data_IF_007556654941
#
_entry.id   IF_007556654941
#
_cell.length_a   1.000
_cell.length_b   1.000
_cell.length_c   1.000
_cell.angle_alpha   90.00
_cell.angle_beta   90.00
_cell.angle_gamma   90.00
#
_symmetry.space_group_name_H-M   'P 1'
#
loop_
_entity.id
_entity.type
_entity.pdbx_description
1 polymer ?
#
# COMPACT_ATOMS: atom_id res chain seq x y z
N UNK A 1 42.10 59.62 22.31
CA UNK A 1 42.09 58.68 23.47
C UNK A 1 40.45 58.21 23.32
N UNK A 2 40.07 57.04 22.34
CA UNK A 2 39.00 56.35 22.16
C UNK A 2 39.38 55.44 21.64
N UNK A 3 39.59 53.84 22.13
CA UNK A 3 39.68 52.61 21.07
C UNK A 3 40.03 51.79 22.39
N UNK A 4 39.31 51.48 23.44
CA UNK A 4 39.42 50.32 23.61
C UNK A 4 37.95 49.63 24.81
N UNK A 5 36.79 49.66 24.01
CA UNK A 5 35.28 49.25 24.30
C UNK A 5 34.40 48.77 23.66
N UNK A 6 34.99 47.84 22.19
CA UNK A 6 34.32 47.53 21.01
C UNK A 6 34.76 46.23 20.79
N UNK A 7 35.85 45.51 21.34
CA UNK A 7 36.39 44.02 21.03
C UNK A 7 35.43 43.11 21.92
N UNK A 8 35.01 43.48 23.33
CA UNK A 8 33.73 42.46 23.40
C UNK A 8 32.78 41.75 23.44
N UNK A 9 32.24 42.52 22.54
CA UNK A 9 30.72 42.81 22.17
C UNK A 9 30.68 41.19 20.89
N UNK A 10 31.49 41.65 19.71
CA UNK A 10 31.59 41.10 18.48
C UNK A 10 31.61 39.26 19.06
N UNK A 11 32.50 39.21 19.76
CA UNK A 11 32.94 37.88 20.60
C UNK A 11 31.46 36.84 20.71
N UNK A 12 30.94 37.60 21.57
CA UNK A 12 29.67 37.35 22.40
C UNK A 12 28.31 36.62 21.20
N UNK A 13 28.58 37.69 20.43
CA UNK A 13 27.30 36.97 19.21
C UNK A 13 27.75 35.89 18.45
N UNK A 14 29.22 35.87 18.08
CA UNK A 14 29.38 34.34 17.41
C UNK A 14 29.27 33.31 18.15
N UNK A 15 29.09 33.54 19.63
CA UNK A 15 29.45 32.53 20.65
C UNK A 15 27.67 31.49 20.88
N UNK A 16 26.84 32.78 20.33
CA UNK A 16 25.34 32.35 20.18
C UNK A 16 25.03 31.97 19.03
N UNK A 17 25.36 31.62 17.85
CA UNK A 17 25.31 31.29 16.62
C UNK A 17 25.94 30.07 16.32
N UNK A 18 26.35 29.49 17.20
CA UNK A 18 27.08 27.98 17.07
C UNK A 18 26.36 26.67 17.82
N UNK A 19 25.42 27.12 18.53
CA UNK A 19 24.87 26.10 20.07
C UNK A 19 23.00 25.95 19.10
N UNK A 20 22.95 26.21 18.02
CA UNK A 20 21.73 26.19 17.55
C UNK A 20 22.26 24.55 16.14
N UNK A 21 22.60 23.48 16.65
CA UNK A 21 22.97 22.18 15.88
C UNK A 21 21.30 22.33 15.51
N UNK A 22 21.62 22.12 14.23
CA UNK A 22 20.06 21.54 13.23
C UNK A 22 20.20 20.21 13.38
N UNK A 23 19.74 19.48 13.86
CA UNK A 23 19.07 17.85 13.62
C UNK A 23 18.47 18.10 12.74
N UNK A 24 19.41 17.85 11.83
CA UNK A 24 19.04 17.38 10.43
C UNK A 24 18.56 15.71 10.78
N UNK A 25 17.33 15.46 10.40
CA UNK A 25 16.41 14.12 10.58
C UNK A 25 17.35 13.71 9.38
N UNK A 26 18.09 12.75 9.79
CA UNK A 26 18.59 11.52 8.31
C UNK A 26 17.23 10.58 7.82
N UNK A 27 16.63 11.36 6.82
CA UNK A 27 15.81 9.89 6.35
C UNK A 27 16.14 8.85 5.79
N UNK A 28 15.83 7.80 6.36
CA UNK A 28 16.60 6.91 5.56
C UNK A 28 15.74 6.21 4.36
N UNK A 29 16.18 6.41 2.89
CA UNK A 29 15.53 6.40 2.00
C UNK A 29 16.60 5.11 1.19
N UNK A 30 16.70 3.85 2.40
CA UNK A 30 17.07 2.74 1.56
C UNK A 30 15.75 2.08 0.77
N UNK A 31 16.13 1.11 -0.22
CA UNK A 31 15.44 0.63 -1.35
C UNK A 31 15.80 -0.97 -0.83
N UNK A 32 16.55 -1.69 0.74
CA UNK A 32 17.15 -3.06 0.76
C UNK A 32 15.35 -3.45 1.38
N UNK A 33 15.04 -4.41 0.91
CA UNK A 33 13.85 -4.96 2.14
C UNK A 33 14.77 -7.00 2.04
N UNK A 34 14.86 -7.02 3.75
CA UNK A 34 15.77 -7.95 3.76
C UNK A 34 14.64 -8.78 3.87
N UNK A 35 14.61 -9.91 3.60
CA UNK A 35 13.19 -11.38 4.07
C UNK A 35 14.00 -12.27 5.26
N UNK A 36 13.64 -12.76 6.27
CA UNK A 36 13.92 -13.48 7.14
C UNK A 36 12.53 -14.53 7.14
N UNK A 37 13.11 -15.88 7.53
CA UNK A 37 12.34 -16.76 7.17
C UNK A 37 11.92 -16.54 8.57
N UNK A 38 10.97 -17.51 8.46
CA UNK A 38 9.53 -17.17 10.22
C UNK A 38 9.98 -19.20 10.40
N UNK A 39 10.40 -19.53 11.52
CA UNK A 39 9.25 -20.96 11.61
C UNK A 39 8.30 -20.42 12.56
N UNK A 40 7.27 -20.56 11.97
CA UNK A 40 5.92 -20.24 12.19
C UNK A 40 5.42 -21.45 13.13
N UNK A 41 5.68 -22.97 12.72
CA UNK A 41 5.61 -24.29 13.64
C UNK A 41 6.57 -24.71 13.84
N UNK A 42 7.69 -24.90 15.06
CA UNK A 42 8.62 -25.44 15.80
C UNK A 42 8.42 -27.01 15.93
N UNK A 43 7.49 -27.47 15.97
CA UNK A 43 7.24 -29.17 16.21
C UNK A 43 7.17 -29.81 14.12
N UNK A 44 6.70 -29.18 13.71
CA UNK A 44 6.40 -29.30 12.16
C UNK A 44 6.94 -28.54 11.22
N UNK A 45 8.28 -28.52 11.27
CA UNK A 45 9.31 -27.18 10.17
C UNK A 45 9.04 -27.80 8.76
N UNK A 46 8.68 -27.15 7.53
CA UNK A 46 8.79 -27.39 6.57
C UNK A 46 7.19 -27.13 5.67
N UNK A 47 7.01 -27.79 4.45
CA UNK A 47 5.44 -27.61 3.99
C UNK A 47 4.60 -28.69 4.28
N UNK A 48 3.51 -28.13 4.25
CA UNK A 48 2.42 -29.25 5.33
C UNK A 48 0.94 -28.62 4.38
N UNK A 49 0.22 -29.56 4.49
CA UNK A 49 -1.44 -29.56 3.95
C UNK A 49 -1.73 -29.20 5.10
N UNK A 50 -2.90 -27.53 4.59
CA UNK A 50 -3.81 -26.91 5.17
C UNK A 50 -5.08 -27.19 5.14
N UNK A 51 -6.11 -27.94 5.24
CA UNK A 51 -6.87 -28.32 3.87
C UNK A 51 -6.49 -28.43 3.06
N UNK A 52 -7.02 -27.21 1.08
CA UNK A 52 -6.78 -27.72 0.62
C UNK A 52 -5.39 -26.43 0.30
N UNK A 53 -5.08 -26.48 1.07
CA UNK A 53 -3.75 -25.48 0.55
C UNK A 53 -2.49 -26.23 1.20
N UNK A 54 -1.01 -26.17 0.22
CA UNK A 54 -0.13 -26.25 0.91
C UNK A 54 0.66 -25.17 1.75
N UNK A 55 1.12 -25.27 2.74
CA UNK A 55 2.01 -24.25 3.40
C UNK A 55 3.38 -24.56 2.79
N UNK A 56 3.95 -23.38 2.43
CA UNK A 56 5.46 -23.76 1.47
C UNK A 56 6.51 -23.05 2.55
N UNK A 57 6.20 -21.58 3.02
CA UNK A 57 6.85 -21.02 4.26
C UNK A 57 6.10 -19.54 4.61
N UNK A 58 7.32 -19.20 5.47
CA UNK A 58 6.72 -17.53 5.85
C UNK A 58 8.05 -16.76 6.35
N UNK A 59 8.07 -15.81 5.87
CA UNK A 59 9.01 -14.28 5.80
C UNK A 59 8.21 -12.78 6.53
N UNK A 60 9.43 -12.54 7.87
CA UNK A 60 9.29 -11.25 7.73
C UNK A 60 9.80 -10.52 7.13
N UNK A 61 9.54 -9.46 6.30
CA UNK A 61 10.25 -8.76 5.43
C UNK A 61 10.80 -7.60 6.57
N UNK A 62 11.44 -7.03 6.32
CA UNK A 62 12.51 -5.65 7.18
C UNK A 62 12.75 -4.79 6.13
N UNK A 63 13.07 -3.73 6.44
CA UNK A 63 13.72 -2.85 5.80
C UNK A 63 13.78 -0.99 6.96
N UNK A 64 15.12 -0.70 6.84
CA UNK A 64 15.21 0.32 7.16
C UNK A 64 14.82 1.76 6.42
N UNK A 65 13.99 2.00 5.86
CA UNK A 65 13.35 2.78 4.99
C UNK A 65 11.88 3.25 6.02
N UNK A 66 12.46 4.68 6.09
CA UNK A 66 11.13 5.25 7.19
C UNK A 66 9.33 4.57 6.78
N UNK A 67 9.39 5.00 4.96
CA UNK A 67 7.90 4.62 4.59
C UNK A 67 7.62 3.07 4.24
N UNK A 68 8.24 2.19 4.89
CA UNK A 68 8.03 0.82 4.61
C UNK A 68 7.31 0.49 5.95
N UNK A 69 6.31 -0.67 5.42
CA UNK A 69 5.17 -0.75 6.74
C UNK A 69 3.63 -0.61 6.07
N UNK A 70 3.29 -1.04 7.21
CA UNK A 70 1.33 -0.63 6.72
C UNK A 70 1.12 -1.65 5.39
N UNK A 71 1.12 -2.83 5.13
CA UNK A 71 1.34 -3.43 3.94
C UNK A 71 -0.57 -3.43 3.81
N UNK A 72 -1.41 -3.23 3.00
CA UNK A 72 -3.15 -3.29 2.91
C UNK A 72 -3.28 -4.28 2.28
N UNK A 73 -2.59 -4.31 0.78
CA UNK A 73 -2.93 -5.01 -0.23
C UNK A 73 -1.47 -5.94 -0.85
N UNK A 74 -1.59 -6.98 -1.23
CA UNK A 74 -0.94 -7.76 -2.23
C UNK A 74 -1.25 -8.01 -3.32
N UNK A 75 -0.08 -8.19 -4.33
CA UNK A 75 -0.21 -8.86 -5.75
C UNK A 75 0.77 -9.54 -6.01
N UNK A 76 0.79 -10.67 -6.76
CA UNK A 76 1.61 -11.22 -7.72
C UNK A 76 1.99 -11.19 -8.87
N UNK A 77 3.46 -10.70 -9.49
CA UNK A 77 3.42 -10.80 -11.16
C UNK A 77 3.68 -11.92 -11.59
N UNK A 78 3.54 -11.59 -12.71
CA UNK A 78 3.83 -13.47 -13.80
C UNK A 78 5.75 -13.71 -13.52
N UNK A 79 5.88 -12.66 -13.37
CA UNK A 79 7.80 -12.46 -13.23
C UNK A 79 8.37 -13.06 -11.26
N UNK A 80 6.92 -13.32 -10.69
CA UNK A 80 7.43 -14.14 -9.31
C UNK A 80 7.38 -12.82 -8.62
N UNK A 81 7.57 -11.73 -8.73
CA UNK A 81 7.85 -10.68 -7.81
C UNK A 81 6.42 -10.14 -7.07
N UNK A 82 6.53 -9.72 -5.94
CA UNK A 82 5.34 -8.91 -5.36
C UNK A 82 5.21 -7.87 -5.58
N UNK A 83 3.97 -7.12 -5.40
CA UNK A 83 3.56 -5.52 -5.84
C UNK A 83 3.03 -5.63 -4.12
N UNK A 84 3.53 -4.56 -3.53
CA UNK A 84 2.67 -4.05 -2.44
C UNK A 84 2.26 -2.82 -2.25
N UNK A 85 1.07 -2.68 -1.17
CA UNK A 85 1.02 -0.99 -1.15
C UNK A 85 0.52 -0.68 0.12
N UNK A 86 1.05 0.11 0.90
CA UNK A 86 0.33 0.82 1.84
C UNK A 86 -0.73 1.92 2.20
N UNK A 87 -1.59 1.45 3.28
CA UNK A 87 -2.35 2.66 3.90
C UNK A 87 -2.00 3.75 3.83
N UNK A 88 -0.36 4.36 4.14
CA UNK A 88 0.48 5.46 3.91
C UNK A 88 0.83 5.90 2.49
N UNK A 89 -0.02 5.36 1.42
CA UNK A 89 0.60 5.34 -0.14
C UNK A 89 1.97 5.11 -0.22
N UNK A 90 2.33 3.74 0.35
CA UNK A 90 3.89 3.68 -0.32
C UNK A 90 3.58 2.28 -1.28
N UNK A 91 4.50 2.23 -2.26
CA UNK A 91 4.70 1.39 -3.27
C UNK A 91 5.59 0.35 -2.76
N UNK A 92 5.46 -0.87 -2.59
CA UNK A 92 6.76 -1.60 -2.34
C UNK A 92 6.67 -2.80 -3.35
N UNK A 93 8.23 -3.45 -3.36
CA UNK A 93 8.45 -4.19 -4.67
C UNK A 93 9.18 -4.90 -4.19
N UNK A 94 9.29 -6.64 -4.14
CA UNK A 94 9.74 -7.35 -3.85
C UNK A 94 9.70 -8.50 -3.78
N UNK A 95 10.85 -9.45 -4.39
CA UNK A 95 10.88 -10.96 -4.43
C UNK A 95 11.12 -11.78 -3.66
N UNK A 96 10.49 -13.11 -3.54
CA UNK A 96 10.80 -14.31 -2.49
C UNK A 96 12.09 -15.40 -2.80
N UNK A 97 12.64 -14.69 -4.02
CA UNK A 97 13.74 -15.85 -4.39
C UNK A 97 15.16 -14.82 -3.87
N UNK A 98 16.01 -15.66 -3.17
CA UNK A 98 17.41 -15.08 -2.83
C UNK A 98 18.30 -14.98 -4.10
N UNK A 99 17.69 -14.66 -5.50
CA UNK A 99 18.37 -14.37 -6.51
C UNK A 99 18.54 -13.28 -6.67
N UNK A 100 19.24 -12.30 -6.42
CA UNK A 100 19.46 -10.74 -6.86
C UNK A 100 18.57 -10.49 -8.33
N UNK A 101 19.14 -11.48 -9.20
CA UNK A 101 18.39 -10.78 -10.80
C UNK A 101 16.84 -10.59 -10.32
N UNK A 102 16.04 -11.43 -9.76
CA UNK A 102 14.71 -11.84 -9.21
C UNK A 102 14.28 -11.03 -8.51
N UNK A 103 15.07 -10.77 -7.27
CA UNK A 103 14.65 -9.58 -6.37
C UNK A 103 15.41 -8.69 -6.63
N UNK A 104 14.44 -7.37 -6.57
CA UNK A 104 14.86 -5.96 -6.96
C UNK A 104 14.12 -5.45 -6.08
N UNK A 105 13.87 -5.17 -4.68
CA UNK A 105 13.66 -4.56 -3.76
C UNK A 105 13.16 -2.97 -4.33
N UNK A 106 12.17 -2.32 -3.96
CA UNK A 106 12.24 -1.05 -4.17
C UNK A 106 10.98 -0.63 -3.26
N UNK A 107 10.97 0.73 -2.30
CA UNK A 107 10.25 1.40 -2.08
C UNK A 107 9.85 2.56 -2.30
N UNK A 108 8.45 3.21 -2.82
CA UNK A 108 8.18 4.37 -3.48
C UNK A 108 6.68 5.04 -3.55
N UNK A 109 6.64 6.15 -3.38
CA UNK A 109 5.43 6.68 -3.31
C UNK A 109 4.00 6.46 -4.35
N UNK A 110 3.21 5.97 -4.38
CA UNK A 110 2.31 5.85 -5.05
C UNK A 110 2.31 7.08 -5.69
N UNK A 111 1.78 6.91 -7.09
CA UNK A 111 1.59 7.82 -7.98
C UNK A 111 0.31 9.33 -7.88
N UNK A 112 0.34 10.34 -7.24
CA UNK A 112 -0.88 10.75 -6.27
C UNK A 112 -1.04 10.81 -4.98
N UNK A 113 -0.05 10.57 -4.35
CA UNK A 113 0.00 10.52 -2.93
C UNK A 113 1.31 11.49 -2.34
N UNK A 114 1.43 12.19 -2.71
CA UNK A 114 2.77 13.05 -2.72
C UNK A 114 2.16 14.77 -3.51
N UNK A 115 2.47 15.34 -2.26
CA UNK A 115 2.23 16.68 -3.19
C UNK A 115 1.83 18.00 -1.96
N UNK A 116 1.57 19.59 -2.53
CA UNK A 116 1.40 19.81 -1.34
C UNK A 116 -0.13 20.29 -1.18
N UNK A 117 -1.25 19.49 -1.94
CA UNK A 117 -2.42 19.22 -1.42
C UNK A 117 -3.13 17.93 -1.29
N UNK A 118 -2.24 16.90 -0.86
CA UNK A 118 -2.55 15.51 -0.65
C UNK A 118 -2.73 15.58 0.64
N UNK A 119 -3.80 14.74 0.80
CA UNK A 119 -3.98 14.56 2.02
C UNK A 119 -4.04 13.26 2.57
N UNK A 120 -4.64 12.41 3.74
CA UNK A 120 -4.63 11.35 4.32
C UNK A 120 -5.76 10.34 3.54
N UNK A 121 -6.58 11.27 3.04
CA UNK A 121 -7.71 10.49 1.83
C UNK A 121 -7.20 10.13 0.71
N UNK A 122 -6.03 10.71 0.27
CA UNK A 122 -5.21 10.35 -1.21
C UNK A 122 -4.52 9.40 -1.14
N UNK A 123 -4.23 8.91 0.08
CA UNK A 123 -3.58 7.63 0.96
C UNK A 123 -3.54 6.53 0.80
N UNK A 124 -4.93 5.96 1.75
CA UNK A 124 -5.40 4.84 2.51
C UNK A 124 -5.81 4.12 1.25
N UNK A 125 -4.66 3.76 0.85
CA UNK A 125 -5.13 2.46 -0.41
C UNK A 125 -4.91 1.11 0.53
N UNK A 126 -6.12 0.31 0.09
CA UNK A 126 -5.90 -0.44 0.67
C UNK A 126 -6.11 -2.11 -0.05
N UNK A 127 -6.12 -2.07 -1.66
CA UNK A 127 -6.29 -3.09 -2.40
C UNK A 127 -5.13 -3.09 -3.61
N UNK A 128 -5.05 -4.01 -4.04
CA UNK A 128 -3.99 -3.88 -5.44
C UNK A 128 -4.47 -4.96 -6.32
N UNK A 129 -4.72 -4.76 -7.37
CA UNK A 129 -5.18 -6.15 -8.31
C UNK A 129 -4.26 -5.60 -9.52
N UNK A 130 -4.10 -6.58 -10.74
CA UNK A 130 -3.34 -6.70 -11.50
C UNK A 130 -3.97 -7.44 -12.75
N UNK A 131 -3.90 -6.97 -14.09
CA UNK A 131 -4.18 -7.75 -15.04
C UNK A 131 -2.63 -8.02 -15.63
N UNK A 132 -2.35 -8.94 -16.27
CA UNK A 132 -1.32 -9.80 -16.81
C UNK A 132 -0.79 -9.42 -18.50
N UNK A 133 -2.34 -9.06 -18.78
CA UNK A 133 -2.01 -8.85 -20.36
C UNK A 133 -2.36 -6.88 -21.01
N UNK A 134 -2.72 -6.35 -19.78
CA UNK A 134 -2.54 -5.13 -20.31
C UNK A 134 -1.29 -4.57 -19.40
N UNK A 135 -1.03 -5.29 -18.34
CA UNK A 135 -0.12 -5.08 -17.48
C UNK A 135 -0.22 -3.35 -16.65
N UNK A 136 -0.97 -3.26 -16.54
CA UNK A 136 -2.16 -1.94 -15.73
C UNK A 136 -2.65 -2.98 -13.98
N UNK A 137 -2.45 -1.91 -13.24
CA UNK A 137 -3.05 -2.07 -11.81
C UNK A 137 -4.23 -1.13 -11.41
N UNK A 138 -4.96 -1.76 -10.65
CA UNK A 138 -5.93 -1.25 -10.13
C UNK A 138 -5.79 -0.97 -8.28
N UNK A 139 -5.83 0.70 -8.04
CA UNK A 139 -6.24 0.29 -6.23
C UNK A 139 -7.15 0.89 -5.94
N UNK A 140 -7.57 0.08 -4.58
CA UNK A 140 -8.86 0.87 -3.61
C UNK A 140 -8.68 1.41 -3.00
N UNK A 141 -9.10 2.59 -2.35
CA UNK A 141 -8.75 3.89 -1.00
C UNK A 141 -10.26 3.97 -0.84
N UNK A 142 -9.94 3.52 0.70
CA UNK A 142 -10.73 3.67 1.75
C UNK A 142 -11.35 5.27 1.66
N UNK A 143 -10.39 5.80 2.42
CA UNK A 143 -11.46 7.06 2.81
C UNK A 143 -11.86 7.80 1.85
N UNK A 144 -11.58 8.02 0.51
CA UNK A 144 -12.03 8.54 -0.26
C UNK A 144 -13.16 7.50 -1.43
N UNK A 145 -13.22 6.42 -1.05
CA UNK A 145 -14.26 5.60 -1.97
C UNK A 145 -14.07 5.26 -3.36
N UNK A 146 -12.34 5.52 -3.23
CA UNK A 146 -11.87 5.37 -5.11
C UNK A 146 -11.40 4.14 -5.59
N UNK A 147 -11.71 4.09 -6.63
CA UNK A 147 -10.47 2.97 -7.41
C UNK A 147 -9.76 3.63 -8.72
N UNK A 148 -8.64 3.35 -8.24
CA UNK A 148 -7.42 4.22 -9.24
C UNK A 148 -6.82 3.51 -10.52
N UNK A 149 -6.76 3.54 -11.03
CA UNK A 149 -5.67 3.01 -12.19
C UNK A 149 -4.59 3.35 -12.60
N UNK A 150 -3.65 2.19 -12.79
CA UNK A 150 -2.44 2.83 -13.31
C UNK A 150 -1.78 2.17 -14.56
N UNK A 151 -1.05 2.93 -14.76
CA UNK A 151 -0.41 2.11 -15.85
C UNK A 151 0.64 1.25 -15.39
N UNK A 152 1.17 0.45 -16.25
CA UNK A 152 2.57 -0.42 -16.05
C UNK A 152 3.78 -0.13 -15.58
N UNK A 153 4.04 -0.73 -14.25
CA UNK A 153 5.18 -0.26 -13.43
C UNK A 153 4.61 0.81 -12.58
N UNK A 154 3.33 1.29 -12.79
CA UNK A 154 3.26 2.58 -11.81
C UNK A 154 3.44 4.03 -12.40
N UNK A 155 3.97 4.23 -13.26
CA UNK A 155 4.28 5.69 -13.84
C UNK A 155 3.55 6.38 -13.99
N UNK A 156 2.28 6.44 -13.64
CA UNK A 156 1.23 7.24 -13.85
C UNK A 156 -0.36 6.55 -13.84
N UNK A 157 -0.63 7.42 -12.86
CA UNK A 157 -2.28 7.20 -12.97
C UNK A 157 -3.16 7.67 -14.18
N UNK A 158 -3.95 6.70 -14.69
CA UNK A 158 -4.56 6.30 -16.08
C UNK A 158 -5.83 6.71 -15.89
N UNK A 159 -6.56 6.86 -14.76
CA UNK A 159 -8.03 7.18 -14.47
C UNK A 159 -8.76 6.89 -13.16
N UNK A 160 -9.68 7.60 -12.43
CA UNK A 160 -10.00 7.10 -11.27
C UNK A 160 -11.67 6.93 -11.63
N UNK A 161 -11.97 6.58 -10.61
CA UNK A 161 -13.83 6.23 -10.38
C UNK A 161 -13.69 6.32 -9.08
N UNK A 162 -14.72 6.82 -8.70
CA UNK A 162 -16.00 6.75 -7.31
C UNK A 162 -17.46 6.05 -7.54
N UNK A 163 -17.25 5.39 -7.30
CA UNK A 163 -18.98 4.64 -7.55
C UNK A 163 -20.07 5.27 -6.65
N UNK A 164 -20.83 5.86 -7.32
CA UNK A 164 -21.76 6.28 -6.41
C UNK A 164 -22.49 5.29 -5.04
N UNK A 165 -22.09 4.09 -5.62
CA UNK A 165 -22.56 3.19 -4.63
C UNK A 165 -22.05 2.55 -3.61
N UNK A 166 -20.99 3.49 -3.54
CA UNK A 166 -19.66 3.36 -2.69
C UNK A 166 -19.73 4.69 -1.08
N UNK A 167 -20.70 5.53 -1.77
CA UNK A 167 -20.62 7.02 -0.91
C UNK A 167 -21.26 6.07 0.00
N UNK A 168 -22.32 5.60 0.33
CA UNK A 168 -22.68 5.30 1.79
C UNK A 168 -22.33 4.23 2.66
N UNK A 169 -21.01 3.49 2.07
CA UNK A 169 -20.15 3.40 2.74
C UNK A 169 -19.59 3.76 4.17
N UNK A 170 -18.83 3.44 5.48
CA UNK A 170 -18.28 4.21 6.01
C UNK A 170 -16.92 4.84 5.89
N UNK A 171 -16.48 5.46 6.47
CA UNK A 171 -15.04 6.78 5.71
C UNK A 171 -14.11 5.57 6.31
N UNK A 172 -13.77 5.08 7.19
CA UNK A 172 -12.99 3.93 7.68
C UNK A 172 -13.33 2.35 7.32
N UNK A 173 -14.06 2.06 7.00
CA UNK A 173 -14.76 0.79 6.34
C UNK A 173 -14.93 1.01 4.48
N UNK A 174 -14.05 1.03 3.69
CA UNK A 174 -14.50 1.10 2.64
C UNK A 174 -13.98 -0.10 1.88
N UNK A 175 -13.12 -0.07 0.54
CA UNK A 175 -12.97 -1.17 -0.39
C UNK A 175 -11.67 -1.65 0.33
N UNK A 176 -11.93 -2.84 1.10
CA UNK A 176 -11.04 -3.64 1.94
C UNK A 176 -10.61 -4.39 0.65
N UNK A 177 -11.40 -5.34 -0.19
CA UNK A 177 -10.55 -6.07 -1.14
C UNK A 177 -10.76 -5.55 -2.85
N UNK A 178 -10.46 -5.48 -3.79
CA UNK A 178 -10.25 -5.81 -5.09
C UNK A 178 -10.08 -6.43 -5.90
N UNK A 179 -10.43 -6.90 -6.67
CA UNK A 179 -10.41 -8.32 -7.26
C UNK A 179 -10.71 -8.26 -8.53
N UNK A 180 -10.05 -8.60 -9.41
CA UNK A 180 -9.83 -8.65 -10.98
C UNK A 180 -10.72 -10.15 -11.25
N UNK A 181 -11.44 -10.14 -11.89
CA UNK A 181 -11.97 -11.74 -12.15
C UNK A 181 -11.30 -12.32 -13.56
N UNK A 182 -11.54 -13.46 -13.86
CA UNK A 182 -10.72 -14.07 -15.10
C UNK A 182 -11.11 -13.54 -16.22
N UNK A 183 -12.71 -13.30 -16.12
CA UNK A 183 -13.42 -13.03 -17.11
C UNK A 183 -13.10 -11.28 -17.81
N UNK A 184 -12.63 -10.53 -17.03
CA UNK A 184 -12.33 -9.00 -16.97
C UNK A 184 -13.32 -8.50 -16.24
N UNK A 185 -14.30 -9.13 -15.76
CA UNK A 185 -14.73 -8.45 -14.49
C UNK A 185 -14.23 -7.95 -13.42
N UNK A 186 -15.11 -6.76 -12.19
CA UNK A 186 -13.95 -6.37 -11.20
C UNK A 186 -15.29 -6.59 -9.92
N UNK A 187 -14.53 -6.80 -9.27
CA UNK A 187 -15.36 -6.91 -7.16
C UNK A 187 -14.71 -6.22 -6.46
N UNK A 188 -15.33 -5.09 -5.80
CA UNK A 188 -14.61 -4.73 -4.49
C UNK A 188 -16.20 -5.22 -3.50
N UNK A 189 -15.26 -5.29 -2.20
CA UNK A 189 -15.60 -5.87 -0.99
C UNK A 189 -15.38 -4.97 0.25
N UNK A 190 -16.13 -4.19 0.52
CA UNK A 190 -15.85 -3.23 2.03
C UNK A 190 -15.66 -4.44 3.27
N UNK A 191 -15.04 -3.08 4.34
CA UNK A 191 -14.46 -4.00 5.77
C UNK A 191 -15.54 -4.65 6.08
N UNK A 192 -16.56 -3.70 6.63
CA UNK A 192 -17.98 -4.53 7.23
C UNK A 192 -18.53 -3.50 7.85
N UNK A 193 -20.16 -3.62 7.78
CA UNK A 193 -21.26 -2.92 8.93
C UNK A 193 -21.10 -3.19 9.64
N UNK A 194 -22.16 -2.83 10.51
CA UNK A 194 -22.29 -3.10 11.84
C UNK A 194 -23.09 -4.09 11.95
N UNK A 195 -23.42 -4.76 11.46
CA UNK A 195 -24.58 -6.20 11.32
C UNK A 195 -23.63 -7.12 10.94
N UNK A 196 -22.53 -6.73 10.49
CA UNK A 196 -21.08 -8.33 9.86
C UNK A 196 -20.83 -8.65 8.92
N UNK A 197 -21.99 -7.97 7.98
CA UNK A 197 -22.00 -7.96 6.75
C UNK A 197 -20.96 -7.29 5.86
N UNK A 198 -20.35 -7.15 5.04
CA UNK A 198 -19.89 -6.91 4.26
C UNK A 198 -20.60 -6.48 2.47
N UNK A 199 -20.80 -4.89 2.33
CA UNK A 199 -21.43 -4.35 1.45
C UNK A 199 -20.45 -4.91 -0.24
N UNK A 200 -20.41 -5.15 -0.58
CA UNK A 200 -19.69 -5.38 -2.40
C UNK A 200 -20.64 -4.96 -3.33
N UNK A 201 -19.19 -4.82 -4.22
CA UNK A 201 -20.12 -4.04 -5.75
C UNK A 201 -19.13 -5.21 -6.76
N UNK A 202 -20.02 -5.87 -8.00
CA UNK A 202 -19.90 -6.29 -8.96
C UNK A 202 -19.35 -5.59 -10.30
N UNK A 203 -18.73 -5.04 -10.83
CA UNK A 203 -18.09 -4.52 -12.31
C UNK A 203 -18.19 -5.19 -12.92
N UNK A 204 -19.16 -4.70 -14.58
CA UNK A 204 -19.60 -5.47 -15.63
C UNK A 204 -17.92 -5.78 -16.46
N UNK A 205 -16.89 -5.11 -15.92
CA UNK A 205 -15.68 -4.71 -16.18
C UNK A 205 -14.92 -3.79 -16.00
N UNK A 206 -13.97 -3.13 -16.25
CA UNK A 206 -13.03 -2.29 -15.91
C UNK A 206 -13.84 -1.00 -15.31
N UNK A 207 -13.62 -0.88 -13.67
CA UNK A 207 -14.60 -0.14 -13.16
C UNK A 207 -13.96 1.44 -13.51
N UNK A 208 -12.99 2.09 -13.86
CA UNK A 208 -12.87 3.30 -14.76
C UNK A 208 -13.20 3.58 -15.84
N UNK A 209 -13.41 2.57 -16.63
CA UNK A 209 -14.07 2.71 -18.46
C UNK A 209 -15.63 3.09 -18.40
N UNK A 210 -15.76 4.28 -19.00
CA UNK A 210 -17.28 4.15 -19.69
C UNK A 210 -18.27 3.73 -19.61
N UNK A 211 -18.99 3.03 -19.04
CA UNK A 211 -20.34 2.08 -19.27
C UNK A 211 -19.84 0.51 -18.44
N UNK A 212 -19.44 1.13 -17.16
CA UNK A 212 -19.31 -0.44 -16.38
C UNK A 212 -20.40 0.06 -15.20
N UNK A 213 -20.92 -1.38 -15.60
CA UNK A 213 -22.36 -1.60 -14.90
C UNK A 213 -22.09 -2.03 -13.20
N UNK A 214 -22.29 -1.51 -12.29
CA UNK A 214 -22.44 -2.29 -11.05
C UNK A 214 -23.27 -2.83 -10.47
N UNK A 215 -23.34 -4.01 -10.03
CA UNK A 215 -24.19 -4.70 -9.32
C UNK A 215 -23.90 -4.94 -7.94
N UNK A 216 -24.95 -4.49 -6.69
CA UNK A 216 -25.01 -3.98 -5.31
C UNK A 216 -24.96 -6.12 -5.26
N UNK A 217 -23.93 -6.62 -3.98
CA UNK A 217 -24.29 -7.28 -3.20
C UNK A 217 -23.98 -7.62 -1.76
N UNK A 218 -24.12 -8.54 -1.28
CA UNK A 218 -23.29 -8.42 0.62
C UNK A 218 -22.82 -9.38 0.47
N UNK A 219 -21.47 -9.96 0.99
CA UNK A 219 -20.70 -10.84 1.58
C UNK A 219 -20.33 -11.15 3.19
N UNK A 220 -20.94 -12.57 3.14
CA UNK A 220 -21.04 -12.50 4.72
C UNK A 220 -19.67 -13.80 4.84
N UNK A 221 -18.80 -13.18 5.47
CA UNK A 221 -17.49 -14.49 5.83
C UNK A 221 -18.13 -15.38 6.94
N UNK A 222 -17.27 -16.16 7.30
CA UNK A 222 -17.20 -17.35 7.95
C UNK A 222 -17.16 -16.18 9.78
N UNK A 223 -17.92 -16.95 10.76
CA UNK A 223 -17.99 -15.89 12.02
C UNK A 223 -16.64 -16.20 12.74
N UNK A 224 -16.38 -14.43 13.20
CA UNK A 224 -15.03 -14.03 13.67
C UNK A 224 -14.21 -13.72 12.49
N UNK A 225 -14.21 -13.92 11.55
CA UNK A 225 -13.57 -12.91 10.35
C UNK A 225 -14.02 -11.57 9.66
N UNK A 226 -13.32 -10.93 9.03
CA UNK A 226 -13.25 -9.70 8.14
C UNK A 226 -12.26 -10.29 6.76
N UNK A 227 -13.01 -9.34 5.68
CA UNK A 227 -12.29 -9.25 4.53
C UNK A 227 -11.30 -8.03 4.70
N UNK A 228 -10.34 -8.28 4.37
CA UNK A 228 -8.73 -7.59 4.30
C UNK A 228 -7.78 -7.17 3.30
N UNK A 229 -8.29 -8.15 2.67
CA UNK A 229 -7.57 -8.40 0.87
C UNK A 229 -8.27 -9.37 0.02
N UNK A 230 -7.91 -9.18 -1.45
CA UNK A 230 -8.52 -10.26 -2.48
C UNK A 230 -7.76 -10.18 -3.62
N UNK A 231 -7.50 -11.50 -3.90
CA UNK A 231 -6.55 -11.96 -5.34
C UNK A 231 -7.45 -12.70 -5.92
#
# INVERSE_FOLDING_TARGET
MLSRFQRPIALLLLAVLSVGGVRTIQINNSQDIALRPLNVDPDHPGPRRIGELIFTGAWELQSLNEDFGGISGLTLLPDGRFIGISDAGTLIGFGLSNNEQTNRPFIAPLPGTVGPNVTYKDRDSESVTYDPQSGQFWVSYEANHAIRRFSRSFARMTGVVRPPEMQDWPINRGAEALIRLRDGRFMTIAESVDDGTHPALLFSGDPVEKGSVTTRFTYRPPSGYRVTDGV
#
